data_IF_512821451795
#
_entry.id   IF_512821451795
#
_cell.length_a   1.000
_cell.length_b   1.000
_cell.length_c   1.000
_cell.angle_alpha   90.00
_cell.angle_beta   90.00
_cell.angle_gamma   90.00
#
_symmetry.space_group_name_H-M   'P 1'
#
loop_
_entity.id
_entity.type
_entity.pdbx_description
1 polymer ?
#
# COMPACT_ATOMS: atom_id res chain seq x y z
N UNK A 1 -1.81 -9.64 19.08
CA UNK A 1 -0.85 -9.13 19.27
C UNK A 1 0.26 -9.25 18.62
N UNK A 2 0.92 -10.62 18.47
CA UNK A 2 1.82 -11.13 18.01
C UNK A 2 1.86 -10.88 16.27
N UNK A 3 0.22 -11.35 15.32
CA UNK A 3 0.68 -11.53 14.24
C UNK A 3 0.79 -9.92 13.53
N UNK A 4 0.18 -8.88 14.30
CA UNK A 4 0.57 -7.06 13.94
C UNK A 4 2.28 -7.12 13.88
N UNK A 5 2.55 -7.15 15.02
CA UNK A 5 4.06 -7.72 15.30
C UNK A 5 4.91 -7.93 13.54
N UNK A 6 4.37 -9.34 13.43
CA UNK A 6 5.50 -9.75 12.40
C UNK A 6 4.64 -8.93 11.11
N UNK A 7 3.20 -8.45 11.10
CA UNK A 7 3.14 -7.17 9.94
C UNK A 7 4.03 -5.91 9.77
N UNK A 8 4.13 -5.50 10.99
CA UNK A 8 5.14 -4.74 10.78
C UNK A 8 6.72 -5.16 10.67
N UNK A 9 6.96 -5.71 11.20
CA UNK A 9 8.54 -6.40 10.58
C UNK A 9 8.56 -6.33 9.13
N UNK A 10 7.83 -7.13 8.28
CA UNK A 10 7.30 -7.36 6.49
C UNK A 10 7.14 -5.73 6.58
N UNK A 11 6.30 -5.26 6.56
CA UNK A 11 6.54 -3.83 6.26
C UNK A 11 7.83 -3.27 6.10
N UNK A 12 8.09 -2.94 7.58
CA UNK A 12 9.31 -2.15 7.63
C UNK A 12 10.54 -3.07 6.74
N UNK A 13 10.63 -3.97 6.69
CA UNK A 13 11.88 -5.07 5.72
C UNK A 13 11.49 -4.62 4.24
N UNK A 14 10.35 -4.48 3.85
CA UNK A 14 10.16 -4.17 2.59
C UNK A 14 10.31 -2.63 2.49
N UNK A 15 9.96 -1.66 3.14
CA UNK A 15 10.42 -0.21 3.06
C UNK A 15 11.92 -0.31 3.24
N UNK A 16 12.74 -0.79 3.95
CA UNK A 16 14.37 -0.59 3.82
C UNK A 16 14.77 -1.65 2.23
N UNK A 17 14.08 -2.54 1.80
CA UNK A 17 14.83 -3.36 0.62
C UNK A 17 14.43 -2.13 -0.34
N UNK A 18 13.03 -1.10 -0.47
CA UNK A 18 12.72 -0.43 -1.22
C UNK A 18 13.75 0.93 -1.59
N UNK A 19 14.15 1.10 0.21
CA UNK A 19 15.14 2.61 0.11
C UNK A 19 16.43 2.37 -0.21
N UNK A 20 17.01 1.10 -0.39
CA UNK A 20 17.91 0.78 -0.52
C UNK A 20 18.51 0.80 -1.92
N UNK A 21 19.39 1.36 -2.14
CA UNK A 21 20.39 2.24 -3.67
C UNK A 21 20.48 0.75 -4.82
N UNK A 22 20.03 -0.59 -4.35
CA UNK A 22 20.04 -1.48 -4.85
C UNK A 22 18.91 -2.32 -4.88
N UNK A 23 17.29 -2.18 -4.78
CA UNK A 23 16.55 -3.16 -4.58
C UNK A 23 16.68 -4.92 -4.66
N UNK A 24 17.50 -4.91 -6.07
CA UNK A 24 17.44 -6.49 -6.36
C UNK A 24 18.45 -7.38 -5.86
N UNK A 25 19.41 -6.70 -5.35
CA UNK A 25 20.00 -7.43 -3.95
C UNK A 25 20.14 -6.76 -3.21
N UNK A 26 19.36 -5.66 -1.85
CA UNK A 26 18.79 -5.67 -0.96
C UNK A 26 17.81 -7.08 -0.39
N UNK A 27 16.79 -7.50 -1.25
CA UNK A 27 15.98 -8.38 -0.87
C UNK A 27 16.91 -9.31 -0.44
N UNK A 28 17.96 -10.44 -0.81
CA UNK A 28 18.82 -10.87 -0.65
C UNK A 28 19.64 -10.72 0.58
N UNK A 29 20.10 -9.53 0.73
CA UNK A 29 20.89 -9.48 1.97
C UNK A 29 20.15 -8.91 3.34
N UNK A 30 18.67 -8.24 2.87
CA UNK A 30 18.40 -7.68 4.23
C UNK A 30 17.62 -8.40 4.74
N UNK A 31 17.23 -8.81 5.68
CA UNK A 31 16.80 -10.16 6.87
C UNK A 31 16.04 -9.25 7.99
N UNK A 32 15.21 -9.63 8.48
CA UNK A 32 14.01 -9.06 9.77
C UNK A 32 15.09 -8.45 10.58
N UNK A 33 16.17 -9.30 11.05
CA UNK A 33 17.17 -9.46 11.81
C UNK A 33 17.95 -7.49 11.19
N UNK A 34 17.99 -6.86 10.10
CA UNK A 34 19.07 -6.22 9.92
C UNK A 34 18.96 -5.14 10.96
N UNK A 35 20.12 -4.35 10.96
CA UNK A 35 19.84 -3.38 12.31
C UNK A 35 18.56 -2.07 11.55
N UNK A 36 18.64 -1.39 10.47
CA UNK A 36 18.19 -0.59 10.03
C UNK A 36 16.60 -1.09 10.18
N UNK A 37 16.36 -2.06 9.77
CA UNK A 37 14.73 -2.87 10.19
C UNK A 37 14.40 -2.64 11.27
N UNK A 38 15.23 -3.28 12.49
CA UNK A 38 14.87 -3.67 13.78
C UNK A 38 14.64 -2.20 14.10
N UNK A 39 15.65 -0.87 13.93
CA UNK A 39 15.26 0.79 14.10
C UNK A 39 13.80 0.83 13.79
N UNK A 40 13.86 0.63 12.61
CA UNK A 40 12.16 1.29 12.17
C UNK A 40 11.00 0.44 12.88
N UNK A 41 11.35 -0.75 12.91
CA UNK A 41 9.89 -1.29 13.80
C UNK A 41 10.00 -1.15 15.11
N UNK A 42 11.05 -0.64 15.59
CA UNK A 42 10.76 -0.60 17.00
C UNK A 42 10.74 1.08 17.44
N UNK A 43 10.75 1.74 16.10
CA UNK A 43 10.02 3.60 16.41
C UNK A 43 8.65 3.05 15.72
N UNK A 44 8.06 2.43 15.67
CA UNK A 44 6.50 1.32 14.69
C UNK A 44 5.63 1.43 16.05
N UNK A 45 6.43 0.53 16.61
CA UNK A 45 5.83 0.00 17.50
C UNK A 45 5.65 1.11 18.96
N UNK A 46 6.36 1.77 19.19
CA UNK A 46 6.71 2.90 19.95
C UNK A 46 5.60 3.79 19.65
N UNK A 47 5.29 4.37 17.88
CA UNK A 47 4.40 5.21 17.48
C UNK A 47 2.82 4.00 17.64
N UNK A 48 3.13 2.89 17.74
CA UNK A 48 1.65 2.78 17.99
C UNK A 48 1.14 2.21 19.22
N UNK A 49 2.20 2.68 20.31
CA UNK A 49 1.71 2.16 22.01
C UNK A 49 0.98 3.62 22.30
N UNK A 50 1.55 4.88 21.10
CA UNK A 50 1.39 6.53 21.46
C UNK A 50 -0.30 6.18 20.85
N UNK A 51 -0.92 5.96 19.63
CA UNK A 51 -1.93 5.58 19.45
C UNK A 51 -3.05 4.88 20.00
N UNK A 52 -2.46 3.62 20.95
CA UNK A 52 -3.01 2.61 21.45
C UNK A 52 -3.48 3.53 22.98
N UNK A 53 -2.60 4.40 23.55
CA UNK A 53 -3.20 4.87 24.52
C UNK A 53 -4.21 6.26 24.11
N UNK A 54 -4.32 6.60 23.29
CA UNK A 54 -5.16 7.54 22.64
C UNK A 54 -4.80 8.78 22.83
N UNK A 55 -3.29 9.26 23.20
CA UNK A 55 -2.50 10.53 23.82
C UNK A 55 -2.46 11.21 22.62
N UNK A 56 -2.83 12.92 22.93
CA UNK A 56 -2.31 13.88 22.42
C UNK A 56 -3.52 14.12 21.42
N UNK A 57 -3.18 14.18 19.83
CA UNK A 57 -4.19 14.43 19.03
C UNK A 57 -5.47 13.82 19.09
N UNK A 58 -4.93 11.78 19.09
CA UNK A 58 -6.08 11.03 19.60
C UNK A 58 -7.48 11.00 20.21
N UNK A 59 -6.75 11.82 21.31
CA UNK A 59 -7.90 12.24 22.27
C UNK A 59 -8.85 12.90 22.28
N UNK A 60 -8.57 13.32 21.38
CA UNK A 60 -9.88 14.81 20.76
C UNK A 60 -11.05 14.10 20.75
N UNK A 61 -12.52 14.53 20.97
CA UNK A 61 -13.58 13.90 20.13
C UNK A 61 -13.81 13.95 19.33
N UNK A 62 -13.43 15.23 18.49
CA UNK A 62 -13.69 15.28 17.12
C UNK A 62 -12.79 14.15 16.23
N UNK A 63 -11.73 13.99 15.94
CA UNK A 63 -10.92 13.30 15.65
C UNK A 63 -11.18 11.95 15.77
N UNK A 64 -12.11 11.00 17.02
CA UNK A 64 -12.85 10.35 16.92
C UNK A 64 -14.51 9.81 16.38
N UNK A 65 -14.86 10.96 16.47
CA UNK A 65 -16.02 11.06 15.35
C UNK A 65 -15.49 11.32 14.12
N UNK A 66 -14.46 11.77 13.17
CA UNK A 66 -13.82 11.50 11.88
C UNK A 66 -13.59 10.07 11.42
N UNK A 67 -12.80 9.71 12.62
CA UNK A 67 -12.40 8.41 12.52
C UNK A 67 -13.80 7.16 11.91
N UNK A 68 -14.99 7.54 12.11
CA UNK A 68 -16.11 6.32 11.56
C UNK A 68 -16.53 7.23 10.87
N UNK A 69 -16.54 8.49 10.64
CA UNK A 69 -16.80 9.06 9.20
C UNK A 69 -16.04 8.75 7.68
N UNK A 70 -14.88 9.28 8.22
CA UNK A 70 -13.63 9.71 6.87
C UNK A 70 -13.20 8.24 6.10
N UNK A 71 -12.64 7.88 5.29
CA UNK A 71 -12.30 6.91 4.71
C UNK A 71 -10.57 6.40 5.24
N UNK A 72 -10.23 5.10 6.10
CA UNK A 72 -9.59 5.49 6.82
C UNK A 72 -8.20 5.70 6.39
N UNK A 73 -7.68 6.00 5.21
CA UNK A 73 -6.50 6.09 4.84
C UNK A 73 -6.36 7.61 4.65
N UNK A 74 -7.81 8.39 5.20
CA UNK A 74 -7.39 9.71 4.76
C UNK A 74 -7.35 10.19 5.99
N UNK A 75 -8.26 9.70 6.92
CA UNK A 75 -7.90 9.96 8.55
C UNK A 75 -6.60 9.58 9.01
N UNK A 76 -6.31 8.49 8.70
CA UNK A 76 -4.50 8.65 8.83
C UNK A 76 -3.53 9.39 8.09
N UNK A 77 -4.01 9.81 7.26
CA UNK A 77 -3.29 11.09 6.22
C UNK A 77 -3.36 12.80 6.70
N UNK A 78 -4.26 12.40 7.66
CA UNK A 78 -4.69 13.92 8.10
C UNK A 78 -4.17 14.14 9.99
N UNK A 79 -4.67 12.68 10.74
CA UNK A 79 -4.32 12.65 11.73
C UNK A 79 -3.07 12.47 12.38
N UNK A 80 -2.54 11.23 11.33
CA UNK A 80 -1.54 10.55 11.74
C UNK A 80 0.03 11.05 11.20
N UNK A 81 -0.26 12.53 10.92
CA UNK A 81 1.08 12.95 10.89
C UNK A 81 2.47 13.05 11.81
N UNK A 82 1.99 12.95 13.06
CA UNK A 82 2.86 13.10 13.82
C UNK A 82 3.40 11.93 14.38
N UNK A 83 2.97 10.45 13.53
CA UNK A 83 3.63 9.43 14.11
C UNK A 83 3.80 8.75 12.52
N UNK A 84 5.13 9.18 12.22
CA UNK A 84 5.53 9.14 10.65
C UNK A 84 5.64 7.71 10.38
N UNK A 85 5.96 6.49 11.00
CA UNK A 85 6.18 5.16 10.33
C UNK A 85 4.75 4.61 10.74
N UNK A 86 4.32 4.93 11.50
CA UNK A 86 2.86 4.32 11.51
C UNK A 86 1.35 4.78 10.55
N UNK A 87 1.73 6.26 10.23
CA UNK A 87 0.64 6.57 9.33
C UNK A 87 1.30 6.00 7.93
N UNK A 88 2.43 5.64 7.72
CA UNK A 88 2.66 4.92 6.47
C UNK A 88 2.47 3.74 6.56
N UNK A 89 2.32 2.87 7.24
CA UNK A 89 2.05 1.03 7.53
C UNK A 89 0.65 1.48 7.62
N UNK A 90 -0.16 2.11 8.54
CA UNK A 90 -1.55 1.52 8.82
C UNK A 90 -2.58 1.95 7.49
N UNK A 91 -2.74 2.75 6.19
CA UNK A 91 -3.31 2.46 5.11
C UNK A 91 -3.32 1.17 4.48
N UNK A 92 -1.65 0.63 4.52
CA UNK A 92 -1.55 -0.23 3.85
C UNK A 92 -1.61 -1.71 4.27
N UNK A 93 -1.85 -1.33 5.94
CA UNK A 93 -2.47 -2.77 6.78
C UNK A 93 -4.00 -2.61 6.35
N UNK A 94 -4.74 -1.81 6.29
CA UNK A 94 -6.09 -1.64 6.35
C UNK A 94 -6.72 -2.25 4.64
N UNK A 95 -5.79 -1.76 3.75
CA UNK A 95 -5.52 -2.21 2.41
C UNK A 95 -5.48 -3.38 2.37
N UNK A 96 -5.35 -4.12 3.28
CA UNK A 96 -4.65 -6.01 2.73
C UNK A 96 -6.21 -6.42 3.02
N UNK A 97 -6.53 -7.41 1.80
CA UNK A 97 -7.42 -8.36 1.99
C UNK A 97 -7.74 -9.24 2.95
N UNK A 98 -8.47 -8.80 3.95
CA UNK A 98 -8.84 -9.79 5.26
C UNK A 98 -10.03 -10.63 4.97
N UNK A 99 -10.57 -11.47 4.13
CA UNK A 99 -10.74 -12.33 4.04
C UNK A 99 -10.19 -13.38 3.01
N UNK A 100 -9.88 -14.71 2.98
CA UNK A 100 -9.94 -15.63 2.26
C UNK A 100 -10.52 -15.78 1.05
N UNK A 101 -11.68 -15.53 0.87
CA UNK A 101 -12.75 -15.33 -0.27
C UNK A 101 -11.74 -14.90 -1.54
N UNK A 102 -11.45 -13.76 -0.85
CA UNK A 102 -10.53 -13.32 -2.49
C UNK A 102 -9.52 -13.67 -2.93
N UNK A 103 -8.49 -14.75 -1.74
CA UNK A 103 -7.79 -15.47 -2.44
C UNK A 103 -8.53 -16.77 -2.89
N UNK A 104 -9.45 -17.42 -2.35
CA UNK A 104 -10.29 -18.35 -3.14
C UNK A 104 -10.76 -18.00 -4.25
N UNK A 105 -11.05 -17.17 -4.74
CA UNK A 105 -11.71 -16.39 -6.02
C UNK A 105 -10.38 -16.19 -7.32
N UNK A 106 -9.23 -16.34 -6.37
CA UNK A 106 -7.86 -16.19 -7.32
C UNK A 106 -7.67 -17.36 -7.76
N UNK A 107 -7.64 -18.53 -6.73
CA UNK A 107 -7.40 -20.08 -6.72
C UNK A 107 -8.73 -21.10 -7.66
N UNK A 108 -9.74 -20.09 -7.98
CA UNK A 108 -11.14 -20.67 -8.90
C UNK A 108 -10.14 -20.25 -10.22
N UNK A 109 -10.17 -18.79 -10.67
CA UNK A 109 -9.59 -18.54 -11.92
C UNK A 109 -8.51 -19.57 -12.04
N UNK A 110 -7.65 -19.61 -11.12
CA UNK A 110 -6.61 -20.14 -11.96
C UNK A 110 -6.69 -22.08 -12.31
N UNK A 111 -7.54 -22.37 -11.74
CA UNK A 111 -8.04 -23.31 -12.00
C UNK A 111 -8.60 -24.18 -13.28
N UNK A 112 -9.77 -22.63 -13.74
CA UNK A 112 -10.25 -22.20 -14.44
C UNK A 112 -9.40 -22.13 -15.78
N UNK A 113 -8.88 -21.33 -15.84
CA UNK A 113 -7.60 -20.84 -17.00
C UNK A 113 -7.07 -22.34 -17.05
N UNK A 114 -6.46 -22.91 -16.19
CA UNK A 114 -5.45 -24.27 -16.13
C UNK A 114 -6.43 -25.12 -17.05
N UNK A 115 -7.62 -25.61 -16.85
CA UNK A 115 -8.72 -26.47 -17.01
C UNK A 115 -9.08 -26.49 -18.50
N UNK A 116 -8.89 -24.78 -18.82
CA UNK A 116 -9.76 -24.33 -20.20
C UNK A 116 -8.59 -24.74 -21.35
N UNK A 117 -7.67 -24.70 -20.77
CA UNK A 117 -6.69 -25.00 -21.89
C UNK A 117 -5.92 -26.55 -21.88
N UNK A 118 -6.35 -27.29 -22.55
CA UNK A 118 -6.28 -29.07 -22.91
C UNK A 118 -4.93 -29.27 -23.03
N UNK A 119 -4.10 -27.91 -23.25
CA UNK A 119 -2.57 -28.13 -23.73
C UNK A 119 -1.86 -27.60 -21.94
N UNK A 120 -0.87 -28.55 -21.89
CA UNK A 120 -0.07 -28.07 -20.45
C UNK A 120 0.28 -26.71 -20.65
N UNK A 121 -0.31 -25.36 -19.93
CA UNK A 121 0.16 -24.42 -19.93
C UNK A 121 1.67 -24.41 -18.40
N UNK A 122 2.49 -23.41 -18.56
CA UNK A 122 3.13 -23.34 -17.69
C UNK A 122 2.69 -22.59 -16.28
N UNK A 123 2.82 -22.72 -15.05
CA UNK A 123 2.66 -22.04 -14.39
C UNK A 123 3.01 -20.27 -14.02
N UNK A 124 4.50 -20.45 -14.81
CA UNK A 124 4.49 -18.90 -14.78
C UNK A 124 3.37 -18.07 -16.08
N UNK A 125 2.89 -18.94 -17.29
CA UNK A 125 1.97 -18.38 -17.63
C UNK A 125 0.75 -17.59 -17.56
N UNK A 126 -0.28 -18.96 -16.16
CA UNK A 126 -1.30 -19.10 -15.49
C UNK A 126 -1.04 -17.93 -15.23
N UNK A 127 -0.09 -18.11 -13.43
CA UNK A 127 -0.05 -16.46 -13.05
C UNK A 127 -0.05 -15.40 -13.34
N UNK A 128 0.50 -15.15 -14.80
CA UNK A 128 0.66 -13.86 -15.23
C UNK A 128 -1.24 -13.62 -15.52
N UNK A 129 -1.84 -14.87 -16.44
CA UNK A 129 -2.95 -14.78 -17.09
C UNK A 129 -4.44 -14.24 -15.55
N UNK A 130 -4.05 -15.15 -14.22
CA UNK A 130 -5.00 -14.56 -13.34
C UNK A 130 -4.03 -13.07 -12.64
N UNK A 131 -2.77 -12.60 -12.77
CA UNK A 131 -2.86 -11.29 -12.20
C UNK A 131 -3.85 -10.64 -13.48
N UNK A 132 -3.79 -10.85 -15.10
CA UNK A 132 -4.50 -10.31 -15.46
C UNK A 132 -5.93 -10.07 -16.14
N UNK A 133 -6.20 -11.00 -15.22
CA UNK A 133 -7.88 -11.25 -14.60
C UNK A 133 -8.09 -10.46 -13.74
N UNK A 134 -7.22 -10.46 -12.44
CA UNK A 134 -7.86 -9.89 -11.65
C UNK A 134 -8.00 -8.40 -11.35
N UNK A 135 -6.79 -7.60 -12.09
CA UNK A 135 -6.12 -6.77 -12.73
C UNK A 135 -7.19 -6.23 -13.16
N UNK A 136 -7.66 -6.46 -14.63
CA UNK A 136 -8.79 -5.99 -15.57
C UNK A 136 -10.52 -5.72 -14.48
N UNK A 137 -10.48 -7.26 -13.59
CA UNK A 137 -12.12 -6.96 -12.83
C UNK A 137 -11.95 -5.76 -12.02
N UNK A 138 -10.86 -5.45 -10.71
CA UNK A 138 -10.62 -4.50 -10.33
C UNK A 138 -10.41 -3.02 -11.20
N UNK A 139 -9.99 -3.07 -12.45
CA UNK A 139 -9.93 -1.47 -12.77
C UNK A 139 -11.53 -1.61 -13.47
N UNK A 140 -12.57 -2.62 -13.76
CA UNK A 140 -14.05 -2.25 -13.90
C UNK A 140 -14.40 -2.08 -12.92
N UNK A 141 -14.15 -2.39 -11.46
CA UNK A 141 -14.88 -2.10 -10.40
C UNK A 141 -14.94 -0.39 -10.01
N UNK A 142 -13.59 -0.57 -10.20
CA UNK A 142 -13.15 1.13 -9.94
C UNK A 142 -13.79 2.05 -10.68
N UNK A 143 -13.76 2.12 -12.45
CA UNK A 143 -14.68 2.73 -13.28
C UNK A 143 -16.19 2.78 -12.91
N UNK A 144 -16.88 1.52 -12.56
CA UNK A 144 -18.47 1.34 -12.14
C UNK A 144 -18.74 2.17 -10.47
N UNK A 145 -17.22 2.50 -9.77
CA UNK A 145 -17.74 3.21 -8.50
C UNK A 145 -17.38 4.92 -8.79
N UNK A 146 -17.27 5.40 -10.34
CA UNK A 146 -16.68 6.40 -10.89
C UNK A 146 -15.27 6.88 -10.52
N UNK A 147 -14.03 6.01 -10.12
CA UNK A 147 -12.96 6.69 -9.91
C UNK A 147 -12.41 6.52 -11.00
N UNK A 148 -11.93 8.09 -11.65
CA UNK A 148 -10.73 8.59 -12.57
C UNK A 148 -9.62 8.14 -12.02
N UNK A 149 -9.05 7.26 -12.49
CA UNK A 149 -7.37 7.40 -12.41
C UNK A 149 -6.91 8.81 -13.19
N UNK A 150 -5.66 9.55 -11.90
CA UNK A 150 -5.95 10.90 -12.13
C UNK A 150 -4.51 10.66 -13.48
N UNK A 151 -5.18 10.73 -14.51
CA UNK A 151 -4.11 11.25 -15.87
C UNK A 151 -2.74 12.15 -15.18
N UNK A 152 -1.88 12.44 -14.68
CA UNK A 152 -1.32 13.16 -14.98
C UNK A 152 -0.57 13.68 -16.23
N UNK A 153 -1.56 14.45 -16.57
CA UNK A 153 -1.16 15.40 -18.06
C UNK A 153 -0.16 16.01 -17.66
N UNK A 154 1.28 15.52 -18.55
CA UNK A 154 2.08 15.70 -19.31
C UNK A 154 2.34 17.00 -19.94
N UNK A 155 1.94 18.21 -19.28
CA UNK A 155 1.64 19.68 -20.15
C UNK A 155 0.43 20.36 -19.27
N UNK A 156 1.36 20.89 -18.25
CA UNK A 156 1.07 21.86 -17.94
C UNK A 156 2.21 23.11 -16.96
N UNK A 157 3.04 22.64 -17.62
CA UNK A 157 4.64 23.49 -17.34
C UNK A 157 4.27 24.85 -18.55
N UNK A 158 3.48 25.65 -18.23
CA UNK A 158 3.80 26.84 -18.91
C UNK A 158 4.93 27.43 -19.07
N UNK A 159 5.43 27.03 -20.02
CA UNK A 159 6.84 28.15 -20.48
C UNK A 159 6.55 29.13 -20.83
N UNK A 160 7.19 30.25 -19.49
CA UNK A 160 7.18 31.60 -19.60
C UNK A 160 8.17 31.88 -20.35
N UNK A 161 7.50 32.21 -21.38
CA UNK A 161 8.47 33.09 -22.34
C UNK A 161 9.05 34.44 -21.99
N UNK A 162 9.84 35.22 -21.73
CA UNK A 162 10.38 36.35 -21.20
C UNK A 162 9.65 37.26 -22.52
N UNK A 163 9.15 38.13 -22.41
CA UNK A 163 8.35 39.17 -23.02
C UNK A 163 10.02 40.11 -23.56
N UNK A 164 10.00 39.97 -24.93
CA UNK A 164 10.49 41.26 -25.51
C UNK A 164 9.84 42.45 -25.50
N UNK A 165 11.41 43.36 -24.51
CA UNK A 165 10.81 44.90 -24.46
C UNK A 165 10.37 45.35 -25.88
N UNK A 166 9.79 46.06 -26.05
CA UNK A 166 9.64 47.06 -27.53
C UNK A 166 9.27 48.20 -26.77
N UNK A 167 10.27 49.20 -27.62
CA UNK A 167 10.21 50.78 -27.48
C UNK A 167 10.92 51.36 -25.82
#
# INVERSE_FOLDING_TARGET
MEGLMIVFERLCLRDEIMASANPEQAWRELTTTSPGVVARVAQAEREFAVYQRRDGVFSRPSVLENAKNMEPAAWWGMYGKHLPLLSAIAPRVLAQAAAASAAERNWSVYGQIQGAHKSRMSHGTADKLVFCHEAMHVQLRMQDAGWRAQTWSVGSMSEREPERARV
#
